data_IF_260876426879
#
_entry.id   IF_260876426879
#
_cell.length_a   1.000
_cell.length_b   1.000
_cell.length_c   1.000
_cell.angle_alpha   90.00
_cell.angle_beta   90.00
_cell.angle_gamma   90.00
#
_symmetry.space_group_name_H-M   'P 1'
#
loop_
_entity.id
_entity.type
_entity.pdbx_description
1 polymer ?
#
# COMPACT_ATOMS: atom_id res chain seq x y z
N UNK A 1 -9.78 -22.54 -7.48
CA UNK A 1 -8.09 -22.37 -7.61
C UNK A 1 -7.99 -20.54 -7.79
N UNK A 2 -7.56 -19.49 -7.69
CA UNK A 2 -6.99 -18.23 -8.48
C UNK A 2 -5.61 -18.54 -9.20
N UNK A 3 -5.88 -19.49 -10.04
CA UNK A 3 -4.34 -19.26 -11.20
C UNK A 3 -4.30 -18.05 -11.51
N UNK A 4 -3.83 -17.05 -10.40
CA UNK A 4 -3.54 -15.89 -10.93
C UNK A 4 -1.74 -15.74 -10.85
N UNK A 5 -1.13 -15.77 -12.06
CA UNK A 5 0.52 -15.32 -12.00
C UNK A 5 0.58 -14.28 -11.16
N UNK A 6 1.95 -14.22 -11.24
CA UNK A 6 2.73 -13.12 -10.13
C UNK A 6 2.77 -12.00 -11.56
N UNK A 7 2.57 -12.04 -12.20
CA UNK A 7 2.24 -10.99 -13.39
C UNK A 7 1.05 -9.82 -13.09
N UNK A 8 -0.11 -11.11 -13.35
CA UNK A 8 -1.27 -10.62 -12.99
C UNK A 8 -1.67 -9.98 -12.05
N UNK A 9 -1.00 -10.62 -10.63
CA UNK A 9 -0.61 -10.02 -9.24
C UNK A 9 -0.33 -8.41 -9.37
N UNK A 10 0.95 -8.83 -9.90
CA UNK A 10 1.54 -7.37 -9.56
C UNK A 10 1.10 -6.09 -10.83
N UNK A 11 0.68 -6.92 -11.78
CA UNK A 11 -0.65 -5.56 -12.86
C UNK A 11 -1.63 -5.28 -12.11
N UNK A 12 -2.42 -6.17 -11.42
CA UNK A 12 -3.37 -5.48 -10.25
C UNK A 12 -3.40 -4.55 -9.28
N UNK A 13 -2.19 -5.13 -8.63
CA UNK A 13 -1.82 -4.26 -7.63
C UNK A 13 -0.97 -2.98 -8.26
N UNK A 14 -0.45 -2.91 -9.20
CA UNK A 14 -0.72 -1.86 -9.95
C UNK A 14 -1.33 -0.39 -10.02
N UNK A 15 -2.65 -1.28 -10.63
CA UNK A 15 -3.66 -0.20 -10.32
C UNK A 15 -4.57 -0.29 -9.36
N UNK A 16 -4.62 -0.63 -8.44
CA UNK A 16 -5.42 -0.78 -7.18
C UNK A 16 -4.59 0.22 -6.10
N UNK A 17 -2.97 0.35 -6.32
CA UNK A 17 -2.47 0.88 -4.83
C UNK A 17 -2.07 1.99 -5.85
N UNK A 18 -1.53 2.05 -7.26
CA UNK A 18 -1.09 3.67 -7.33
C UNK A 18 -1.84 4.79 -7.89
N UNK A 19 -2.94 4.30 -7.94
CA UNK A 19 -4.44 5.02 -7.99
C UNK A 19 -5.18 5.15 -6.51
N UNK A 20 -4.96 5.60 -5.48
CA UNK A 20 -5.67 5.73 -4.48
C UNK A 20 -6.71 7.04 -4.38
N UNK A 21 -8.11 6.66 -4.44
CA UNK A 21 -9.09 7.61 -4.25
C UNK A 21 -8.11 8.80 -3.83
N UNK A 22 -8.32 9.99 -4.58
CA UNK A 22 -7.83 11.89 -3.83
C UNK A 22 -9.63 11.72 -3.54
N UNK A 23 -9.87 11.35 -2.34
CA UNK A 23 -11.07 11.40 -1.32
C UNK A 23 -10.70 13.19 -0.48
N UNK A 24 -10.01 13.49 0.34
CA UNK A 24 -9.89 14.12 1.05
C UNK A 24 -9.56 16.08 -0.15
N UNK A 25 -8.67 15.52 -0.98
CA UNK A 25 -8.23 16.79 -1.40
C UNK A 25 -9.18 17.77 -2.09
N UNK A 26 -10.41 16.85 -2.41
CA UNK A 26 -11.88 18.18 -3.21
C UNK A 26 -12.06 18.94 -2.27
N UNK A 27 -12.74 18.01 -0.59
CA UNK A 27 -13.07 18.81 0.60
C UNK A 27 -11.42 19.68 0.80
N UNK A 28 -10.83 19.84 1.28
CA UNK A 28 -9.69 20.67 1.27
C UNK A 28 -9.88 21.91 0.20
N UNK A 29 -9.76 21.42 -0.66
CA UNK A 29 -9.82 22.69 -1.75
C UNK A 29 -10.97 23.48 -1.34
N UNK A 30 -12.48 22.20 -1.79
CA UNK A 30 -13.16 23.67 -1.44
C UNK A 30 -13.24 24.84 -0.41
N UNK A 31 -12.47 23.70 0.77
CA UNK A 31 -12.51 24.37 2.30
C UNK A 31 -11.66 26.03 2.17
N UNK A 32 -10.99 25.49 1.23
CA UNK A 32 -9.80 27.36 0.99
C UNK A 32 -10.66 28.26 0.01
N UNK A 33 -11.53 27.97 -0.82
CA UNK A 33 -12.01 28.23 -1.38
C UNK A 33 -13.34 29.20 -0.63
N UNK A 34 -14.21 29.00 0.11
CA UNK A 34 -14.54 29.22 1.70
C UNK A 34 -16.31 29.17 1.11
N UNK A 35 -16.46 28.09 0.57
CA UNK A 35 -17.87 27.53 0.12
C UNK A 35 -18.14 26.35 1.28
N UNK A 36 -18.69 27.31 2.32
CA UNK A 36 -19.43 25.98 3.46
C UNK A 36 -20.59 26.31 4.48
N UNK A 37 -20.81 25.36 4.18
CA UNK A 37 -21.81 24.83 5.38
C UNK A 37 -21.30 23.54 6.47
N UNK A 38 -21.35 23.87 7.64
CA UNK A 38 -20.96 22.70 8.52
C UNK A 38 -21.82 21.34 7.98
N UNK A 39 -22.80 21.25 7.50
CA UNK A 39 -23.23 19.84 7.40
C UNK A 39 -23.04 19.82 6.19
N UNK A 40 -22.53 19.98 4.83
CA UNK A 40 -21.96 20.05 3.64
C UNK A 40 -21.19 18.78 3.84
N UNK A 41 -20.21 19.62 4.82
CA UNK A 41 -18.35 19.34 5.34
C UNK A 41 -18.60 17.72 6.51
N UNK A 42 -19.88 18.15 7.54
CA UNK A 42 -20.24 16.99 7.88
C UNK A 42 -20.02 15.33 6.91
N UNK A 43 -21.75 15.76 6.86
CA UNK A 43 -21.93 14.70 5.27
C UNK A 43 -20.56 14.13 4.50
N UNK A 44 -19.72 15.31 4.04
CA UNK A 44 -18.81 14.54 3.42
C UNK A 44 -17.60 13.84 3.57
N UNK A 45 -17.45 14.44 4.82
CA UNK A 45 -16.30 13.65 5.95
C UNK A 45 -17.07 12.07 6.06
N UNK A 46 -18.28 12.26 6.14
CA UNK A 46 -18.98 10.91 6.72
C UNK A 46 -18.64 9.84 5.23
N UNK A 47 -19.07 10.13 4.21
CA UNK A 47 -18.75 9.77 2.88
C UNK A 47 -17.15 9.43 2.75
N UNK A 48 -16.96 10.21 2.82
CA UNK A 48 -15.03 9.32 2.51
C UNK A 48 -14.43 8.90 3.54
N UNK A 49 -14.96 8.71 4.80
CA UNK A 49 -15.06 7.60 5.88
C UNK A 49 -15.37 6.16 5.75
N UNK A 50 -16.74 6.34 4.52
CA UNK A 50 -16.60 5.44 3.94
C UNK A 50 -15.71 4.69 2.63
N UNK A 51 -15.53 5.73 1.78
CA UNK A 51 -14.49 5.57 1.16
C UNK A 51 -13.21 4.77 1.06
N UNK A 52 -12.55 5.40 2.23
CA UNK A 52 -11.32 5.11 2.69
C UNK A 52 -11.53 3.97 3.44
N UNK A 53 -12.51 3.37 4.03
CA UNK A 53 -12.94 2.40 4.72
C UNK A 53 -12.60 1.14 3.38
N UNK A 54 -13.24 1.47 2.22
CA UNK A 54 -13.72 0.51 1.10
C UNK A 54 -12.08 0.33 0.56
N UNK A 55 -11.32 1.40 0.45
CA UNK A 55 -9.65 1.93 0.00
C UNK A 55 -8.94 0.42 1.28
N UNK A 56 -8.86 0.84 2.25
CA UNK A 56 -7.97 -0.12 3.19
C UNK A 56 -8.49 -1.62 3.22
N UNK A 57 -9.80 -2.07 3.05
CA UNK A 57 -10.59 -3.29 2.67
C UNK A 57 -10.17 -3.68 1.35
N UNK A 58 -9.67 -2.85 0.37
CA UNK A 58 -8.78 -3.00 -1.06
C UNK A 58 -6.97 -3.13 -0.74
N UNK A 59 -6.36 -2.94 -0.42
CA UNK A 59 -5.21 -2.68 0.11
C UNK A 59 -4.79 -4.10 0.57
N UNK A 60 -6.24 -4.52 1.61
CA UNK A 60 -5.65 -5.79 1.65
C UNK A 60 -5.83 -7.09 1.65
N UNK A 61 -6.48 -6.89 0.58
CA UNK A 61 -7.02 -7.72 -0.55
C UNK A 61 -6.02 -8.08 -1.86
N UNK A 62 -5.20 -6.64 -1.94
CA UNK A 62 -3.95 -6.88 -3.10
C UNK A 62 -2.94 -7.21 -2.12
N UNK A 63 -2.32 -6.90 -0.97
CA UNK A 63 -1.48 -7.82 -0.14
C UNK A 63 -1.74 -8.94 0.17
N UNK A 64 -2.59 -9.34 0.37
CA UNK A 64 -3.50 -11.10 0.06
C UNK A 64 -2.85 -11.56 -0.86
N UNK A 65 -3.33 -11.36 -2.28
CA UNK A 65 -3.32 -11.77 -3.38
C UNK A 65 -1.69 -11.63 -4.16
N UNK A 66 -1.22 -10.67 -3.69
CA UNK A 66 0.67 -10.57 -3.97
C UNK A 66 1.24 -11.34 -3.21
N UNK A 67 0.44 -12.12 -1.56
CA UNK A 67 1.62 -12.77 -1.26
C UNK A 67 1.11 -14.15 -1.76
N UNK A 68 -0.26 -14.92 -1.21
CA UNK A 68 -0.53 -16.05 -2.41
C UNK A 68 0.48 -16.21 -3.72
N UNK A 69 0.12 -15.41 -4.42
CA UNK A 69 0.86 -15.08 -5.96
C UNK A 69 2.87 -15.37 -5.29
N UNK A 70 3.23 -14.88 -4.90
CA UNK A 70 4.55 -14.72 -4.18
C UNK A 70 5.24 -16.29 -3.80
N UNK A 71 4.26 -16.48 -2.63
CA UNK A 71 4.52 -17.81 -1.96
C UNK A 71 4.68 -19.12 -2.82
N UNK A 72 3.24 -19.21 -3.61
CA UNK A 72 2.98 -20.44 -4.35
C UNK A 72 3.92 -20.64 -6.22
N UNK A 73 5.00 -19.56 -6.71
CA UNK A 73 5.01 -19.55 -7.82
C UNK A 73 6.97 -18.95 -7.69
N UNK A 74 7.15 -19.86 -8.60
CA UNK A 74 9.08 -19.35 -8.90
C UNK A 74 8.92 -17.94 -9.06
N UNK A 75 9.68 -17.51 -8.28
CA UNK A 75 10.13 -15.75 -8.68
C UNK A 75 11.44 -15.52 -9.54
N UNK A 76 10.93 -14.72 -10.28
CA UNK A 76 11.87 -13.84 -11.69
C UNK A 76 12.28 -13.10 -11.49
N UNK A 77 13.35 -12.62 -11.95
CA UNK A 77 14.12 -11.57 -12.06
C UNK A 77 13.47 -10.11 -12.17
N UNK A 78 12.41 -10.13 -12.86
CA UNK A 78 11.47 -9.38 -13.89
C UNK A 78 10.82 -9.40 -12.68
N UNK A 79 10.25 -9.65 -11.82
CA UNK A 79 9.23 -9.91 -10.70
C UNK A 79 9.64 -8.92 -9.83
N UNK A 80 10.88 -9.15 -9.44
CA UNK A 80 11.35 -8.01 -8.27
C UNK A 80 11.97 -7.04 -8.72
N UNK A 81 12.24 -6.42 -10.20
CA UNK A 81 12.20 -5.03 -10.55
C UNK A 81 10.67 -4.64 -11.00
N UNK A 82 9.88 -5.32 -11.37
CA UNK A 82 8.48 -4.68 -11.04
C UNK A 82 8.15 -4.53 -9.53
N UNK A 83 8.39 -4.98 -8.78
CA UNK A 83 8.41 -4.51 -7.05
C UNK A 83 9.21 -3.35 -7.37
N UNK A 84 10.35 -3.46 -7.05
CA UNK A 84 11.02 -2.25 -7.05
C UNK A 84 10.49 -0.79 -7.67
N UNK A 85 9.90 -0.75 -8.73
CA UNK A 85 9.32 0.18 -9.47
C UNK A 85 7.93 0.74 -8.91
N UNK A 86 7.53 0.05 -8.33
CA UNK A 86 5.79 -0.28 -7.41
C UNK A 86 6.03 0.15 -5.98
N UNK A 87 7.23 -0.01 -5.29
CA UNK A 87 7.65 0.70 -4.29
C UNK A 87 7.87 2.23 -4.69
N UNK A 88 8.98 2.56 -5.03
CA UNK A 88 9.54 3.67 -5.46
C UNK A 88 8.39 4.35 -5.38
N UNK A 89 7.61 4.26 -6.48
CA UNK A 89 5.84 5.03 -7.06
C UNK A 89 5.46 5.08 -6.16
N UNK A 90 5.51 4.27 -5.03
CA UNK A 90 4.06 4.29 -3.86
C UNK A 90 4.90 5.33 -2.73
N UNK A 91 6.29 5.29 -2.28
CA UNK A 91 6.94 6.35 -1.97
C UNK A 91 7.03 7.60 -2.37
N UNK A 92 7.21 7.97 -3.75
CA UNK A 92 7.36 9.32 -3.97
C UNK A 92 5.77 9.66 -4.42
N UNK A 93 4.89 9.24 -4.42
CA UNK A 93 3.64 9.42 -4.47
C UNK A 93 3.14 9.71 -2.40
N UNK A 94 3.25 8.88 -1.48
CA UNK A 94 3.58 9.18 -0.21
C UNK A 94 4.01 10.74 0.50
N UNK A 95 4.79 10.42 -0.44
CA UNK A 95 5.77 11.57 0.09
C UNK A 95 5.79 13.55 -0.32
N UNK A 96 4.97 12.84 -1.77
CA UNK A 96 4.34 14.08 -2.23
C UNK A 96 2.96 15.02 -1.50
N UNK A 97 2.00 13.50 -1.83
CA UNK A 97 0.90 13.94 -0.77
C UNK A 97 0.74 14.34 0.41
N UNK A 98 2.24 13.94 1.44
CA UNK A 98 1.97 14.05 2.34
C UNK A 98 2.50 15.48 2.66
N UNK A 99 3.14 15.70 1.87
CA UNK A 99 3.82 17.54 1.65
C UNK A 99 2.90 18.32 1.57
N UNK A 100 1.87 18.07 0.59
CA UNK A 100 0.94 18.63 0.19
C UNK A 100 -0.57 18.84 0.82
N UNK A 101 -0.86 17.49 1.81
CA UNK A 101 -1.72 17.89 2.60
C UNK A 101 -1.18 18.36 3.91
N UNK A 102 -0.11 18.27 4.32
CA UNK A 102 0.74 19.01 5.85
C UNK A 102 0.06 20.59 5.18
N UNK A 103 0.64 20.91 4.15
CA UNK A 103 0.09 22.60 3.95
C UNK A 103 -1.34 22.64 3.98
N UNK A 104 -2.02 22.23 3.42
CA UNK A 104 -3.31 22.44 3.06
C UNK A 104 -4.35 22.33 4.55
N UNK A 105 -3.87 21.31 5.46
CA UNK A 105 -4.15 20.71 6.80
C UNK A 105 -3.60 22.33 8.06
N UNK A 106 -2.73 22.88 7.42
CA UNK A 106 -1.86 24.24 8.22
C UNK A 106 -3.03 25.54 7.78
N UNK A 107 -3.25 25.41 6.48
CA UNK A 107 -3.72 26.60 6.05
C UNK A 107 -5.44 26.56 6.67
N UNK A 108 -5.83 24.97 6.62
CA UNK A 108 -7.24 25.21 7.12
C UNK A 108 -7.12 25.25 8.49
N UNK A 109 -6.41 24.76 9.36
CA UNK A 109 -6.13 25.07 11.18
C UNK A 109 -6.03 26.46 11.17
N UNK A 110 -5.45 26.68 10.41
CA UNK A 110 -5.56 28.81 10.48
C UNK A 110 -6.92 29.10 10.57
N UNK A 111 -7.61 28.93 9.61
CA UNK A 111 -8.87 29.43 9.28
C UNK A 111 -9.98 28.87 10.74
N UNK A 112 -9.68 27.87 10.56
CA UNK A 112 -11.09 26.95 11.99
C UNK A 112 -10.29 27.77 13.59
N UNK A 113 -9.82 27.89 13.43
CA UNK A 113 -8.66 28.86 14.53
C UNK A 113 -9.32 30.19 14.16
N UNK A 114 -8.95 30.78 13.73
CA UNK A 114 -9.75 32.53 13.26
C UNK A 114 -11.30 32.20 13.50
N UNK A 115 -12.03 31.79 12.44
CA UNK A 115 -13.92 31.49 12.73
C UNK A 115 -13.70 31.29 14.31
N UNK A 116 -13.31 29.89 15.06
CA UNK A 116 -13.81 29.67 16.34
C UNK A 116 -13.26 30.74 17.17
N UNK A 117 -12.21 31.79 17.16
CA UNK A 117 -12.17 33.06 17.95
C UNK A 117 -13.21 34.03 17.78
N UNK A 118 -13.96 34.04 17.32
CA UNK A 118 -15.51 34.78 17.14
C UNK A 118 -16.99 34.18 17.03
N UNK A 119 -16.59 32.48 17.21
CA UNK A 119 -18.11 31.82 17.38
C UNK A 119 -18.61 31.31 18.75
N UNK A 120 -19.44 30.93 19.21
CA UNK A 120 -20.24 30.38 20.21
C UNK A 120 -19.29 29.21 20.34
N UNK A 121 -19.11 28.64 21.57
CA UNK A 121 -18.41 27.77 22.07
C UNK A 121 -18.92 26.58 21.35
N UNK A 122 -20.28 25.95 21.50
CA UNK A 122 -20.17 25.09 20.71
C UNK A 122 -20.22 25.23 19.01
N UNK A 123 -20.34 25.86 18.43
CA UNK A 123 -19.65 26.09 17.29
C UNK A 123 -18.65 26.07 17.09
N UNK A 124 -17.49 26.45 18.13
CA UNK A 124 -15.79 26.43 17.99
C UNK A 124 -15.46 25.10 18.11
N UNK A 125 -16.19 24.14 19.00
CA UNK A 125 -15.85 22.62 19.12
C UNK A 125 -16.33 22.34 18.08
N UNK A 126 -17.25 22.29 17.01
CA UNK A 126 -17.71 21.54 16.00
C UNK A 126 -16.92 21.98 15.17
N UNK A 127 -16.23 22.87 14.59
CA UNK A 127 -15.35 23.20 13.94
C UNK A 127 -13.40 22.60 13.90
N UNK A 128 -13.91 22.13 15.27
CA UNK A 128 -12.34 21.95 15.83
C UNK A 128 -12.39 20.24 15.48
N UNK A 129 -13.85 19.83 15.81
CA UNK A 129 -13.97 18.28 15.64
C UNK A 129 -14.04 17.97 14.17
N UNK A 130 -14.44 18.60 13.15
CA UNK A 130 -14.09 18.99 11.79
C UNK A 130 -12.59 18.71 11.22
N UNK A 131 -11.98 19.38 11.76
CA UNK A 131 -10.50 19.33 11.52
C UNK A 131 -10.22 18.17 11.96
N UNK A 132 -10.19 17.64 13.63
CA UNK A 132 -9.92 16.34 13.49
C UNK A 132 -10.37 15.53 12.86
N UNK A 133 -11.22 15.64 12.57
CA UNK A 133 -11.68 14.12 11.31
C UNK A 133 -10.92 14.35 10.14
N UNK A 134 -10.80 15.16 9.58
CA UNK A 134 -10.40 15.06 8.38
C UNK A 134 -8.79 15.15 8.14
N UNK A 135 -8.24 15.53 9.01
CA UNK A 135 -6.64 15.43 9.56
C UNK A 135 -7.02 14.02 9.83
N UNK A 136 -7.32 13.19 10.26
CA UNK A 136 -7.12 11.82 10.58
C UNK A 136 -7.57 10.89 9.15
N UNK A 137 -8.61 11.31 8.87
CA UNK A 137 -8.74 11.30 7.07
C UNK A 137 -7.40 10.97 6.40
N UNK A 138 -6.82 11.86 6.26
CA UNK A 138 -5.77 12.40 5.28
C UNK A 138 -4.21 11.57 5.89
N UNK A 139 -4.12 11.06 7.24
CA UNK A 139 -3.43 10.30 7.75
C UNK A 139 -3.46 8.89 7.37
N UNK A 140 -4.86 8.54 7.20
CA UNK A 140 -5.32 7.48 6.79
C UNK A 140 -4.93 7.26 5.23
N UNK A 141 -5.45 8.27 4.63
CA UNK A 141 -5.09 7.82 3.10
C UNK A 141 -3.75 8.21 2.49
N UNK A 142 -2.97 8.89 3.37
CA UNK A 142 -1.36 8.52 3.27
C UNK A 142 -0.85 7.75 3.84
N UNK A 143 -1.18 7.65 5.12
CA UNK A 143 -0.22 5.42 5.77
C UNK A 143 -0.64 4.45 4.80
N UNK A 144 -1.70 4.38 4.05
CA UNK A 144 -2.01 3.33 3.78
C UNK A 144 -0.95 3.48 2.67
N UNK A 145 -0.45 4.08 2.05
CA UNK A 145 0.39 4.42 0.84
C UNK A 145 1.78 3.69 1.26
N UNK A 146 2.25 4.32 2.24
CA UNK A 146 3.20 4.06 2.90
C UNK A 146 3.48 2.42 3.67
N UNK A 147 2.30 2.20 4.00
CA UNK A 147 2.20 1.12 4.64
C UNK A 147 1.76 -0.28 3.82
N UNK A 148 1.37 -0.10 2.66
CA UNK A 148 1.79 -1.19 1.39
C UNK A 148 3.13 -0.93 0.57
N UNK A 149 3.93 0.23 0.50
CA UNK A 149 5.01 0.30 0.44
C UNK A 149 6.02 -0.53 1.27
N UNK A 150 5.89 -0.61 2.71
CA UNK A 150 6.40 -1.09 3.53
C UNK A 150 6.45 -2.84 3.59
N UNK A 151 5.00 -3.43 3.05
CA UNK A 151 4.83 -4.05 2.73
C UNK A 151 5.55 -5.38 1.53
N UNK A 152 5.48 -4.18 0.52
CA UNK A 152 5.83 -4.88 -1.22
C UNK A 152 7.80 -4.83 -0.91
N UNK A 153 8.33 -4.43 0.23
CA UNK A 153 9.93 -4.16 0.50
C UNK A 153 10.19 -5.24 1.10
N UNK A 154 9.11 -5.99 2.51
CA UNK A 154 9.38 -7.05 3.06
C UNK A 154 8.69 -8.25 2.07
N UNK A 155 8.31 -7.69 1.10
CA UNK A 155 7.90 -8.66 0.26
C UNK A 155 9.15 -9.45 -0.53
N UNK A 156 9.71 -7.87 -1.45
CA UNK A 156 10.96 -8.44 -2.10
C UNK A 156 11.79 -8.67 -1.90
N UNK A 157 11.82 -8.26 -0.08
CA UNK A 157 13.20 -8.76 1.14
C UNK A 157 13.45 -10.38 0.86
N UNK A 158 12.24 -11.06 1.45
CA UNK A 158 11.81 -12.39 1.26
C UNK A 158 12.25 -13.01 0.22
N UNK A 159 12.07 -12.64 -0.81
CA UNK A 159 12.33 -12.88 -2.36
C UNK A 159 13.78 -13.26 -2.92
N UNK A 160 14.19 -12.37 -2.50
CA UNK A 160 15.65 -12.01 -2.27
C UNK A 160 16.67 -13.06 -1.81
N UNK A 161 16.33 -13.34 -0.48
CA UNK A 161 17.20 -14.35 0.41
C UNK A 161 16.91 -15.47 -0.11
N UNK A 162 16.03 -15.91 -0.71
CA UNK A 162 15.72 -17.11 -1.25
C UNK A 162 16.75 -17.43 -2.94
N UNK A 163 18.04 -16.56 -3.05
CA UNK A 163 18.97 -16.93 -3.77
C UNK A 163 19.97 -18.01 -2.74
N UNK A 164 20.18 -18.24 -1.41
CA UNK A 164 20.76 -18.96 -0.99
C UNK A 164 20.40 -20.57 -1.48
N UNK A 165 19.35 -20.69 -1.85
CA UNK A 165 18.91 -22.29 -2.29
C UNK A 165 19.31 -22.91 -3.49
N UNK A 166 18.56 -21.82 -4.58
CA UNK A 166 18.85 -22.26 -5.57
C UNK A 166 20.01 -21.63 -6.32
N UNK A 167 21.13 -22.26 -5.48
CA UNK A 167 22.51 -22.37 -6.19
C UNK A 167 22.41 -23.45 -7.67
N UNK A 168 22.84 -22.46 -8.55
CA UNK A 168 22.32 -22.46 -9.86
C UNK A 168 23.20 -24.14 -10.19
N UNK A 169 22.67 -24.54 -10.45
CA UNK A 169 22.98 -26.17 -11.34
C UNK A 169 23.48 -25.41 -12.71
N UNK A 170 24.49 -25.46 -12.39
CA UNK A 170 25.18 -24.54 -13.17
C UNK A 170 25.46 -25.60 -14.87
N UNK A 171 25.22 -26.86 -14.62
CA UNK A 171 25.90 -28.07 -15.61
C UNK A 171 25.17 -28.98 -15.07
N UNK A 172 24.52 -30.11 -16.12
CA UNK A 172 24.15 -31.34 -16.25
C UNK A 172 24.86 -32.42 -15.13
N UNK A 173 26.49 -31.92 -14.70
CA UNK A 173 27.26 -32.98 -14.16
C UNK A 173 26.71 -32.70 -12.46
N UNK A 174 26.08 -31.36 -12.12
CA UNK A 174 26.27 -30.49 -10.77
C UNK A 174 24.50 -31.57 -10.60
N UNK A 175 23.65 -31.58 -12.05
CA UNK A 175 22.53 -32.21 -11.62
C UNK A 175 22.67 -34.06 -11.22
N UNK A 176 23.45 -34.66 -11.96
CA UNK A 176 23.96 -35.73 -11.96
C UNK A 176 24.22 -36.28 -10.82
N UNK A 177 25.26 -35.57 -10.30
CA UNK A 177 25.65 -35.59 -8.53
C UNK A 177 24.88 -35.48 -7.68
N UNK A 178 23.93 -34.81 -7.95
CA UNK A 178 23.12 -34.66 -6.83
C UNK A 178 22.15 -36.04 -6.93
N UNK A 179 21.75 -36.30 -8.30
CA UNK A 179 20.93 -37.55 -8.24
C UNK A 179 21.62 -38.73 -7.72
N UNK A 180 23.22 -38.73 -7.52
CA UNK A 180 23.28 -40.03 -7.75
C UNK A 180 23.28 -39.85 -5.77
N UNK A 181 23.60 -39.21 -5.24
CA UNK A 181 23.95 -38.80 -3.67
C UNK A 181 22.43 -39.46 -3.15
N UNK A 182 21.01 -38.85 -3.70
CA UNK A 182 19.67 -39.35 -3.29
C UNK A 182 19.26 -41.00 -4.00
N UNK A 183 20.35 -41.74 -4.33
CA UNK A 183 20.08 -43.21 -4.70
C UNK A 183 20.57 -44.06 -3.50
N UNK A 184 19.31 -44.72 -3.35
CA UNK A 184 19.85 -45.61 -2.06
C UNK A 184 21.05 -46.70 -2.66
N UNK A 185 21.73 -47.19 -1.69
CA UNK A 185 22.96 -48.33 -2.12
C UNK A 185 22.32 -49.39 -2.60
N UNK A 186 23.42 -49.58 -3.20
CA UNK A 186 23.00 -50.56 -4.48
C UNK A 186 22.69 -52.02 -3.50
N UNK A 187 21.98 -53.05 -3.30
CA UNK A 187 21.79 -53.97 -2.58
C UNK A 187 22.96 -55.13 -3.25
N UNK A 188 23.82 -55.54 -1.92
CA UNK A 188 25.10 -56.49 -2.41
C UNK A 188 24.59 -57.93 -3.40
N UNK A 189 25.50 -57.55 -4.41
CA UNK A 189 25.37 -58.68 -5.55
C UNK A 189 25.91 -60.05 -4.87
N UNK A 190 24.50 -61.11 -4.15
CA UNK A 190 25.12 -62.61 -3.41
C UNK A 190 25.67 -63.25 -4.78
N UNK A 191 27.10 -63.85 -5.28
CA UNK A 191 27.33 -64.59 -6.43
C UNK A 191 26.55 -66.55 -5.68
#
# INVERSE_FOLDING_TARGET
MPDASIDLALYSAALNVTAPPALIRPLLDQLVEGQFSIDDIMRRCAENGVRLKAHLRKGERTRKELRAAFDLQSVERRHLDILDMLIASLEAKAARDAREFDGLLDDFKARVSALSGSASADKALELEEIYRTIQAQVRVEVGELSDVAVFLRSLRERCSDDRGEKAHLADSESLKSLLQSLSPPKPPSVS
#
